data_IF_298123309124
#
_entry.id   IF_298123309124
#
_cell.length_a   1.000
_cell.length_b   1.000
_cell.length_c   1.000
_cell.angle_alpha   90.00
_cell.angle_beta   90.00
_cell.angle_gamma   90.00
#
_symmetry.space_group_name_H-M   'P 1'
#
loop_
_entity.id
_entity.type
_entity.pdbx_description
1 polymer ?
#
# COMPACT_ATOMS: atom_id res chain seq x y z
N UNK A 1 9.98 -2.22 13.61
CA UNK A 1 8.05 -2.85 13.42
C UNK A 1 8.30 -2.94 15.42
N UNK A 2 8.66 -4.34 15.10
CA UNK A 2 8.36 -4.82 17.37
C UNK A 2 9.03 -3.94 18.04
N UNK A 3 10.00 -3.21 17.73
CA UNK A 3 10.56 -2.02 19.20
C UNK A 3 9.35 -0.68 19.03
N UNK A 4 8.81 -0.50 17.80
CA UNK A 4 7.77 0.73 17.81
C UNK A 4 6.60 0.11 18.17
N UNK A 5 6.05 -0.62 17.73
CA UNK A 5 4.62 -1.24 18.43
C UNK A 5 4.62 -1.90 19.55
N UNK A 6 5.60 -2.36 20.46
CA UNK A 6 5.90 -3.24 21.48
C UNK A 6 4.66 -4.24 22.20
N UNK A 7 4.42 -5.10 21.25
CA UNK A 7 3.41 -6.03 21.26
C UNK A 7 3.84 -6.55 22.45
N UNK A 8 2.69 -6.87 23.02
CA UNK A 8 2.76 -7.86 24.56
C UNK A 8 3.05 -9.05 24.06
N UNK A 9 2.63 -9.65 23.02
CA UNK A 9 2.12 -10.92 22.45
C UNK A 9 2.50 -11.28 20.98
N UNK A 10 3.15 -12.63 20.51
CA UNK A 10 3.36 -12.61 18.99
C UNK A 10 2.85 -14.15 18.57
N UNK A 11 2.20 -13.76 18.28
CA UNK A 11 1.01 -15.14 17.53
C UNK A 11 2.00 -15.79 16.29
N UNK A 12 2.82 -16.75 16.84
CA UNK A 12 3.75 -17.59 15.67
C UNK A 12 2.75 -18.97 15.00
N UNK A 13 2.21 -18.44 13.72
CA UNK A 13 1.68 -18.99 12.75
C UNK A 13 2.82 -19.86 11.84
N UNK A 14 2.81 -21.37 12.22
CA UNK A 14 4.42 -22.32 11.11
C UNK A 14 3.09 -23.31 10.96
N UNK A 15 4.08 -24.20 10.34
CA UNK A 15 3.44 -25.58 9.78
C UNK A 15 4.60 -26.97 10.52
N UNK A 16 5.85 -26.35 10.58
CA UNK A 16 7.08 -26.89 10.70
C UNK A 16 7.87 -25.68 11.86
N UNK A 17 9.32 -25.02 11.44
CA UNK A 17 10.03 -23.99 11.84
C UNK A 17 10.13 -22.70 11.29
N UNK A 18 9.83 -22.67 9.96
CA UNK A 18 9.71 -21.60 9.32
C UNK A 18 9.69 -20.19 10.55
N UNK A 19 9.42 -19.78 11.16
CA UNK A 19 9.47 -18.95 12.22
C UNK A 19 10.65 -18.75 13.16
N UNK A 20 11.72 -20.15 13.23
CA UNK A 20 12.09 -20.16 14.34
C UNK A 20 13.52 -18.97 14.48
N UNK A 21 14.18 -18.93 12.79
CA UNK A 21 14.97 -18.10 12.31
C UNK A 21 14.81 -16.39 13.32
N UNK A 22 13.28 -16.22 13.39
CA UNK A 22 12.88 -15.14 13.54
C UNK A 22 12.53 -15.01 14.87
N UNK A 23 12.00 -16.17 15.58
CA UNK A 23 11.92 -16.02 17.35
C UNK A 23 13.20 -16.00 17.87
N UNK A 24 13.79 -16.46 17.69
CA UNK A 24 15.02 -17.08 18.27
C UNK A 24 15.86 -15.81 18.96
N UNK A 25 15.30 -14.39 18.01
CA UNK A 25 15.85 -12.92 18.71
C UNK A 25 15.26 -12.93 19.83
N UNK A 26 14.09 -13.36 20.16
CA UNK A 26 13.24 -13.02 21.52
C UNK A 26 13.83 -14.49 22.36
N UNK A 27 14.54 -15.35 22.45
CA UNK A 27 15.08 -16.51 23.25
C UNK A 27 15.44 -15.58 24.91
N UNK A 28 14.64 -15.90 26.05
CA UNK A 28 14.95 -15.69 27.06
C UNK A 28 14.03 -14.40 27.19
N UNK A 29 13.41 -13.97 26.28
CA UNK A 29 12.43 -12.67 26.68
C UNK A 29 11.27 -13.11 27.17
N UNK A 30 10.87 -12.08 28.19
CA UNK A 30 9.96 -12.10 28.79
C UNK A 30 8.51 -11.72 28.30
N UNK A 31 8.71 -10.67 26.93
CA UNK A 31 8.10 -9.26 26.52
C UNK A 31 9.06 -9.83 25.17
N UNK A 32 7.93 -9.68 23.82
CA UNK A 32 6.98 -10.16 23.74
C UNK A 32 6.52 -11.76 24.34
N UNK A 33 5.22 -12.39 24.68
CA UNK A 33 5.23 -13.61 25.11
C UNK A 33 4.96 -14.33 23.34
N UNK A 34 5.71 -15.25 23.67
CA UNK A 34 5.29 -16.20 22.25
C UNK A 34 4.50 -17.31 22.02
N UNK A 35 2.94 -17.10 21.30
CA UNK A 35 2.74 -18.77 21.01
C UNK A 35 2.85 -19.03 19.99
N UNK A 36 3.41 -20.37 19.85
CA UNK A 36 3.54 -21.37 18.46
C UNK A 36 2.39 -22.05 18.42
N UNK A 37 1.28 -21.45 17.39
CA UNK A 37 0.42 -22.44 17.05
C UNK A 37 0.14 -23.40 15.51
N UNK A 38 0.11 -24.21 15.73
CA UNK A 38 -0.01 -24.85 14.22
C UNK A 38 -1.18 -24.27 13.64
N UNK A 39 -0.86 -24.12 12.18
CA UNK A 39 -1.79 -23.81 11.13
C UNK A 39 -2.92 -24.63 10.84
N UNK A 40 -4.34 -24.09 10.75
CA UNK A 40 -4.73 -25.66 10.72
C UNK A 40 -5.08 -26.17 9.33
N UNK A 41 -5.52 -27.56 9.32
CA UNK A 41 -5.49 -28.19 8.33
C UNK A 41 -6.04 -27.48 7.06
N UNK A 42 -7.09 -27.23 6.91
CA UNK A 42 -7.94 -26.64 6.20
C UNK A 42 -7.49 -25.09 5.69
N UNK A 43 -6.15 -24.91 5.88
CA UNK A 43 -6.01 -23.45 5.37
C UNK A 43 -5.54 -23.86 4.14
N UNK A 44 -5.44 -23.71 3.01
CA UNK A 44 -4.31 -23.57 1.49
C UNK A 44 -3.57 -22.65 1.35
N UNK A 45 -2.32 -22.94 1.21
CA UNK A 45 -1.00 -21.93 0.75
C UNK A 45 -2.14 -21.50 -1.18
N UNK A 46 -2.38 -20.21 -0.65
CA UNK A 46 -2.76 -19.54 -2.41
C UNK A 46 -1.61 -19.71 -3.50
N UNK A 47 -2.41 -20.00 -4.51
CA UNK A 47 -1.49 -19.49 -6.19
C UNK A 47 -0.92 -18.41 -5.92
N UNK A 48 0.42 -18.05 -6.75
CA UNK A 48 0.36 -16.71 -7.12
C UNK A 48 -0.65 -16.08 -7.81
N UNK A 49 -1.13 -16.58 -8.89
CA UNK A 49 -2.20 -16.36 -9.63
C UNK A 49 -3.86 -16.02 -8.87
N UNK A 50 -3.64 -16.92 -7.76
CA UNK A 50 -5.10 -16.63 -6.75
C UNK A 50 -5.02 -14.84 -6.10
N UNK A 51 -3.70 -14.88 -5.83
CA UNK A 51 -3.07 -13.72 -5.61
C UNK A 51 -2.85 -12.54 -6.01
N UNK A 52 -2.86 -12.38 -7.34
CA UNK A 52 -2.46 -11.64 -8.44
C UNK A 52 -4.22 -11.20 -8.20
N UNK A 53 -5.34 -12.14 -8.83
CA UNK A 53 -6.95 -11.94 -8.73
C UNK A 53 -7.73 -11.71 -7.81
N UNK A 54 -6.70 -11.99 -6.22
CA UNK A 54 -7.34 -11.27 -5.14
C UNK A 54 -7.24 -9.62 -4.86
N UNK A 55 -5.99 -9.33 -5.70
CA UNK A 55 -5.71 -7.79 -5.40
C UNK A 55 -6.06 -7.49 -6.35
N UNK A 56 -6.36 -7.74 -8.09
CA UNK A 56 -7.07 -6.82 -8.60
C UNK A 56 -8.35 -6.88 -8.38
N UNK A 57 -9.35 -8.01 -7.53
CA UNK A 57 -10.54 -7.36 -7.24
C UNK A 57 -10.47 -6.13 -6.21
N UNK A 58 -9.49 -6.69 -5.17
CA UNK A 58 -9.85 -5.64 -4.08
C UNK A 58 -9.57 -4.26 -4.63
N UNK A 59 -8.64 -3.94 -5.49
CA UNK A 59 -8.38 -3.14 -6.07
C UNK A 59 -9.62 -1.64 -7.18
N UNK A 60 -10.13 -3.39 -7.94
CA UNK A 60 -11.47 -2.67 -8.29
C UNK A 60 -12.21 -2.03 -7.32
N UNK A 61 -12.91 -3.08 -6.08
CA UNK A 61 -12.92 -2.83 -5.64
C UNK A 61 -12.67 -1.28 -4.88
N UNK A 62 -11.72 -1.03 -4.29
CA UNK A 62 -11.71 0.47 -3.38
C UNK A 62 -11.50 1.56 -4.60
N UNK A 63 -11.83 1.07 -6.27
CA UNK A 63 -11.77 2.62 -6.94
C UNK A 63 -12.93 2.29 -7.75
N UNK A 64 -14.34 1.72 -6.85
CA UNK A 64 -15.71 1.91 -7.73
C UNK A 64 -16.14 3.40 -7.26
N UNK A 65 -15.58 4.34 -6.40
CA UNK A 65 -16.41 5.13 -6.63
C UNK A 65 -15.38 6.42 -6.97
N UNK A 66 -14.25 5.95 -7.30
CA UNK A 66 -13.28 6.96 -7.25
C UNK A 66 -13.36 8.12 -8.65
N UNK A 67 -12.96 8.96 -8.70
CA UNK A 67 -13.44 10.45 -9.50
C UNK A 67 -11.49 10.72 -9.97
N UNK A 68 -11.68 11.54 -10.66
CA UNK A 68 -10.62 12.20 -11.36
C UNK A 68 -10.63 13.65 -10.58
N UNK A 69 -9.04 13.80 -9.90
CA UNK A 69 -8.95 14.90 -9.34
C UNK A 69 -7.50 15.12 -9.50
N UNK A 70 -7.48 16.71 -10.12
CA UNK A 70 -6.31 17.17 -10.83
C UNK A 70 -5.59 18.13 -9.79
N UNK A 71 -4.40 18.03 -9.77
CA UNK A 71 -3.42 18.36 -8.51
C UNK A 71 -2.90 19.50 -9.09
N UNK A 72 -2.53 20.67 -8.44
CA UNK A 72 -1.54 21.48 -8.89
C UNK A 72 -0.25 20.89 -8.23
N UNK A 73 0.79 20.71 -9.02
CA UNK A 73 2.13 20.20 -8.40
C UNK A 73 3.43 21.50 -7.54
N UNK A 74 2.36 22.51 -8.24
CA UNK A 74 3.27 23.88 -6.90
C UNK A 74 2.58 24.26 -5.86
N UNK A 75 1.84 23.32 -5.23
CA UNK A 75 0.81 23.44 -4.43
C UNK A 75 0.86 22.27 -3.06
N UNK A 76 1.63 21.16 -3.88
CA UNK A 76 1.31 20.14 -3.41
C UNK A 76 2.92 19.48 -2.95
N UNK A 77 3.06 18.41 -2.10
CA UNK A 77 4.56 17.86 -1.42
C UNK A 77 4.47 16.19 -2.86
N UNK A 78 5.27 16.58 -3.77
CA UNK A 78 5.52 16.10 -4.60
C UNK A 78 7.04 15.00 -4.02
N UNK A 79 7.20 14.27 -3.14
CA UNK A 79 8.69 13.62 -2.44
C UNK A 79 9.18 12.66 -3.62
N UNK A 80 10.72 13.06 -4.06
CA UNK A 80 11.57 11.75 -4.75
C UNK A 80 11.70 12.65 -6.01
N UNK A 81 12.70 12.49 -6.77
CA UNK A 81 13.01 12.45 -7.69
C UNK A 81 12.19 11.31 -9.11
N UNK A 82 11.56 11.54 -10.10
CA UNK A 82 10.26 10.96 -10.45
C UNK A 82 10.53 11.91 -12.29
N UNK A 83 10.88 10.78 -12.81
CA UNK A 83 11.10 10.52 -14.14
C UNK A 83 9.53 10.73 -15.00
N UNK A 84 9.04 11.13 -16.33
CA UNK A 84 7.52 11.33 -16.55
C UNK A 84 7.51 9.58 -16.95
N UNK A 85 8.15 9.03 -17.47
CA UNK A 85 8.11 7.59 -18.07
C UNK A 85 7.46 7.17 -16.68
N UNK A 86 8.00 7.02 -15.17
CA UNK A 86 7.00 6.52 -14.22
C UNK A 86 5.81 6.65 -13.39
N UNK A 87 5.06 7.74 -14.48
CA UNK A 87 4.07 8.10 -13.87
C UNK A 87 2.80 7.85 -13.87
N UNK A 88 2.79 7.28 -15.29
CA UNK A 88 1.47 6.67 -16.21
C UNK A 88 1.22 5.82 -15.33
N UNK A 89 -0.04 5.14 -14.72
CA UNK A 89 -1.04 4.30 -14.14
C UNK A 89 -0.26 4.07 -12.64
N UNK A 90 1.09 4.86 -11.75
CA UNK A 90 1.50 4.65 -10.89
C UNK A 90 0.59 4.94 -9.86
N UNK A 91 0.41 3.97 -8.68
CA UNK A 91 -0.28 3.81 -7.26
C UNK A 91 0.23 4.99 -6.71
N UNK A 92 -0.62 5.75 -5.45
CA UNK A 92 0.14 6.41 -5.23
C UNK A 92 -0.90 6.74 -3.85
N UNK A 93 -0.11 7.49 -2.88
CA UNK A 93 -0.81 7.48 -1.46
C UNK A 93 -1.09 9.19 -1.38
N UNK A 94 -2.18 9.32 -1.49
CA UNK A 94 -2.39 10.95 -1.11
C UNK A 94 -2.27 11.21 0.50
N UNK A 95 -1.70 12.38 0.90
CA UNK A 95 -1.54 12.81 2.32
C UNK A 95 -1.97 14.42 2.37
N UNK A 96 -2.78 14.17 3.53
CA UNK A 96 -2.49 15.70 4.14
C UNK A 96 -1.63 16.34 4.11
N UNK A 97 -1.85 18.10 5.04
CA UNK A 97 -1.23 19.10 5.32
C UNK A 97 -0.10 18.40 6.17
N UNK A 98 -0.18 17.52 7.24
CA UNK A 98 0.42 16.85 8.01
C UNK A 98 1.45 15.84 7.83
N UNK A 99 0.81 15.34 6.64
CA UNK A 99 1.71 14.07 6.46
C UNK A 99 0.77 12.31 6.46
N UNK A 100 -0.34 13.13 7.24
CA UNK A 100 -1.17 11.55 7.60
C UNK A 100 -1.51 11.08 6.15
N UNK A 101 -1.82 9.59 5.79
CA UNK A 101 -2.25 9.02 4.74
C UNK A 101 -4.12 9.29 4.59
N UNK A 102 -3.97 9.86 3.18
CA UNK A 102 -5.83 9.76 3.33
C UNK A 102 -6.73 8.56 2.22
N UNK A 103 -5.60 8.54 1.09
CA UNK A 103 -6.60 7.76 0.41
C UNK A 103 -5.41 7.43 -0.55
N UNK A 104 -5.80 6.17 -1.05
CA UNK A 104 -4.39 5.74 -2.43
C UNK A 104 -5.36 6.34 -4.02
N UNK A 105 -4.56 6.59 -4.58
CA UNK A 105 -4.94 7.25 -5.96
C UNK A 105 -3.59 6.78 -6.96
N UNK A 106 -4.57 6.81 -8.46
CA UNK A 106 -3.86 6.35 -9.93
C UNK A 106 -3.80 7.39 -10.42
N UNK A 107 -2.37 7.80 -10.91
CA UNK A 107 -2.05 9.04 -11.60
C UNK A 107 -2.68 8.38 -13.16
N UNK A 108 -3.16 8.76 -13.68
CA UNK A 108 -3.96 8.96 -15.07
C UNK A 108 -3.37 9.54 -15.97
N UNK A 109 -3.31 10.53 -15.42
CA UNK A 109 -2.27 12.26 -16.74
C UNK A 109 -1.60 12.95 -16.30
N UNK A 110 -0.75 13.43 -16.49
CA UNK A 110 0.78 14.72 -16.56
C UNK A 110 0.54 15.81 -17.71
N UNK A 111 0.18 16.11 -17.20
CA UNK A 111 1.09 17.93 -18.15
C UNK A 111 2.36 17.85 -18.87
N UNK A 112 2.75 17.25 -19.80
CA UNK A 112 4.00 17.42 -20.36
C UNK A 112 4.77 18.67 -19.63
N UNK A 113 4.57 19.91 -18.73
CA UNK A 113 5.46 20.89 -18.29
C UNK A 113 5.52 20.15 -16.47
N UNK A 114 5.33 19.12 -16.39
CA UNK A 114 4.69 18.56 -14.66
C UNK A 114 3.81 19.64 -13.39
N UNK A 115 2.86 20.16 -14.32
CA UNK A 115 2.14 21.50 -13.32
C UNK A 115 1.65 20.93 -13.01
N UNK A 116 0.49 19.96 -13.81
CA UNK A 116 -0.42 18.92 -12.90
C UNK A 116 -0.24 17.61 -13.44
N UNK A 117 -1.16 16.91 -12.23
CA UNK A 117 -1.11 15.72 -12.40
C UNK A 117 -2.45 15.12 -12.25
N UNK A 118 -3.61 14.28 -13.37
CA UNK A 118 -4.51 13.63 -12.95
C UNK A 118 -4.31 12.75 -11.83
N UNK A 119 -5.21 12.70 -10.60
CA UNK A 119 -5.28 11.46 -9.94
C UNK A 119 -6.90 10.28 -9.96
N UNK A 120 -6.61 9.60 -9.96
CA UNK A 120 -8.33 8.89 -10.16
C UNK A 120 -7.80 8.53 -8.73
N UNK A 121 -8.89 8.43 -7.81
CA UNK A 121 -8.69 8.22 -6.25
C UNK A 121 -10.42 8.61 -5.47
N UNK A 122 -11.01 7.68 -4.65
CA UNK A 122 -12.22 7.61 -4.12
C UNK A 122 -12.08 8.90 -3.09
N UNK A 123 -11.12 9.28 -2.51
CA UNK A 123 -10.95 10.64 -1.74
C UNK A 123 -12.07 12.29 -2.65
N UNK A 124 -12.40 12.20 -1.46
CA UNK A 124 -13.69 13.77 -1.46
C UNK A 124 -12.73 14.78 -1.75
N UNK A 125 -13.09 15.51 -2.72
CA UNK A 125 -12.55 16.98 -3.56
C UNK A 125 -12.85 17.67 -2.54
N UNK A 126 -13.41 17.78 -1.48
CA UNK A 126 -13.01 18.85 -0.40
C UNK A 126 -12.12 18.44 0.55
N UNK A 127 -11.56 17.34 0.42
CA UNK A 127 -9.99 17.01 1.57
C UNK A 127 -8.76 18.27 0.92
N UNK A 128 -8.50 18.40 1.85
CA UNK A 128 -7.00 19.70 1.34
C UNK A 128 -5.66 18.46 1.24
N UNK A 129 -4.93 18.60 0.06
CA UNK A 129 -4.10 17.20 0.22
C UNK A 129 -2.77 18.22 -0.01
N UNK A 130 -1.74 17.62 0.68
CA UNK A 130 -0.65 18.32 0.93
C UNK A 130 0.48 17.61 0.75
N UNK A 131 0.74 16.69 0.29
CA UNK A 131 1.31 15.89 -0.90
C UNK A 131 0.50 14.09 -1.44
N UNK A 132 1.78 13.74 -1.58
CA UNK A 132 1.84 12.63 -2.37
C UNK A 132 2.96 11.68 -1.98
N UNK A 133 3.07 10.20 -1.56
CA UNK A 133 3.68 9.39 -1.99
C UNK A 133 4.00 7.78 -2.96
N UNK A 134 4.96 8.60 -3.56
CA UNK A 134 4.91 7.47 -5.00
C UNK A 134 4.94 5.73 -4.29
N UNK A 135 4.01 4.68 -4.81
CA UNK A 135 4.35 3.38 -4.52
C UNK A 135 5.05 2.93 -6.02
N UNK A 136 5.37 1.56 -6.09
CA UNK A 136 6.04 0.53 -6.90
C UNK A 136 5.24 0.39 -8.08
N UNK A 137 3.83 0.19 -7.54
CA UNK A 137 3.22 -0.47 -8.17
C UNK A 137 2.47 0.27 -9.34
N UNK A 138 2.10 -0.30 -10.37
CA UNK A 138 0.93 0.24 -11.34
C UNK A 138 0.01 -0.72 -11.98
N UNK A 139 -1.03 0.40 -11.92
CA UNK A 139 -2.62 -0.05 -11.86
C UNK A 139 -3.13 0.44 -12.69
N UNK A 140 -4.34 -0.41 -13.66
CA UNK A 140 -5.04 0.57 -14.50
C UNK A 140 -6.24 0.96 -14.22
N UNK A 141 -7.40 1.79 -14.46
CA UNK A 141 -8.19 2.22 -14.16
C UNK A 141 -9.53 1.48 -13.59
N UNK A 142 -9.11 0.08 -14.28
CA UNK A 142 -9.62 -1.19 -13.79
C UNK A 142 -9.15 -1.98 -12.93
N UNK A 143 -8.53 -1.57 -12.30
CA UNK A 143 -7.59 -1.97 -11.03
C UNK A 143 -6.75 -3.00 -11.22
N UNK A 144 -6.36 -3.28 -12.50
CA UNK A 144 -5.64 -4.42 -12.70
C UNK A 144 -3.70 -3.88 -12.78
N UNK A 145 -3.10 -4.78 -11.97
CA UNK A 145 -1.97 -4.27 -12.34
C UNK A 145 -1.00 -4.67 -13.38
N UNK A 146 -0.18 -3.86 -13.92
CA UNK A 146 0.38 -3.82 -15.13
C UNK A 146 1.88 -3.77 -14.79
N UNK A 147 2.79 -3.97 -15.64
CA UNK A 147 4.33 -3.57 -15.79
C UNK A 147 4.74 -2.38 -15.98
#
# INVERSE_FOLDING_TARGET
MIDIIQPRIILALQRTDELEHILIGFKEMTIPRIYRMKVPPGVRQKSYCERVSYREQRFKAYFESAQSLVLACDRIGLGGIVSEGYLHNRLICLRDTEGRNLALGIVDEVDGRMRSISVYTPLDKEKKIGGILWGELRINLEGKEVD
#
